data_IF_497580720722
#
_entry.id   IF_497580720722
#
_cell.length_a   1.000
_cell.length_b   1.000
_cell.length_c   1.000
_cell.angle_alpha   90.00
_cell.angle_beta   90.00
_cell.angle_gamma   90.00
#
_symmetry.space_group_name_H-M   'P 1'
#
loop_
_entity.id
_entity.type
_entity.pdbx_description
1 polymer ?
#
# COMPACT_ATOMS: atom_id res chain seq x y z
N UNK A 1 -17.40 -4.05 -17.59
CA UNK A 1 -16.66 -4.17 -17.08
C UNK A 1 -14.96 -4.88 -17.50
N UNK A 2 -14.10 -4.30 -17.52
CA UNK A 2 -12.80 -4.57 -17.89
C UNK A 2 -12.63 -5.92 -17.21
N UNK A 3 -11.71 -6.91 -17.49
CA UNK A 3 -11.65 -7.82 -16.77
C UNK A 3 -10.06 -7.57 -15.73
N UNK A 4 -10.34 -8.11 -14.45
CA UNK A 4 -9.55 -7.95 -13.83
C UNK A 4 -7.80 -7.93 -14.14
N UNK A 5 -7.72 -9.31 -15.13
CA UNK A 5 -6.44 -9.40 -15.84
C UNK A 5 -6.19 -9.12 -16.67
N UNK A 6 -7.16 -8.16 -17.48
CA UNK A 6 -6.29 -7.28 -18.63
C UNK A 6 -5.78 -6.15 -17.88
N UNK A 7 -6.63 -5.21 -16.92
CA UNK A 7 -6.04 -4.44 -15.99
C UNK A 7 -4.52 -4.20 -15.03
N UNK A 8 -4.67 -5.67 -14.48
CA UNK A 8 -3.10 -6.12 -14.35
C UNK A 8 -2.64 -6.02 -15.06
N UNK A 9 -2.75 -6.48 -16.29
CA UNK A 9 -1.67 -6.54 -17.34
C UNK A 9 -1.39 -4.95 -17.56
N UNK A 10 -1.86 -4.45 -18.05
CA UNK A 10 -1.54 -3.06 -17.93
C UNK A 10 -0.49 -2.26 -16.45
N UNK A 11 -0.89 -3.16 -15.62
CA UNK A 11 -0.08 -2.78 -14.19
C UNK A 11 1.23 -3.29 -14.60
N UNK A 12 1.34 -4.41 -15.33
CA UNK A 12 3.01 -4.78 -15.51
C UNK A 12 3.25 -4.23 -16.54
N UNK A 13 3.04 -3.60 -17.58
CA UNK A 13 3.21 -2.59 -18.86
C UNK A 13 3.45 -1.30 -18.21
N UNK A 14 2.98 -0.99 -17.40
CA UNK A 14 3.02 0.52 -16.91
C UNK A 14 4.01 0.77 -15.99
N UNK A 15 4.78 -0.32 -14.96
CA UNK A 15 5.53 -0.34 -13.84
C UNK A 15 7.18 -0.60 -14.64
N UNK A 16 7.19 -0.39 -16.37
CA UNK A 16 8.43 -0.94 -16.74
C UNK A 16 8.48 0.61 -17.97
N UNK A 17 7.54 1.62 -17.79
CA UNK A 17 7.33 2.47 -18.31
C UNK A 17 8.56 3.57 -18.47
N UNK A 18 9.31 4.16 -19.02
CA UNK A 18 10.40 5.53 -18.61
C UNK A 18 9.50 6.66 -18.11
N UNK A 19 8.24 6.83 -18.98
CA UNK A 19 7.88 8.10 -18.21
C UNK A 19 6.96 7.52 -16.53
N UNK A 20 6.69 6.09 -16.43
CA UNK A 20 6.56 6.02 -15.09
C UNK A 20 7.31 6.16 -14.31
N UNK A 21 8.33 5.43 -14.34
CA UNK A 21 9.62 5.64 -13.20
C UNK A 21 9.82 6.98 -13.42
N UNK A 22 10.67 7.82 -14.13
CA UNK A 22 11.13 9.09 -14.28
C UNK A 22 9.57 10.28 -13.93
N UNK A 23 8.62 10.06 -13.27
CA UNK A 23 7.60 10.92 -13.23
C UNK A 23 6.80 11.65 -14.14
N UNK A 24 6.97 11.12 -15.18
CA UNK A 24 6.87 12.22 -16.36
C UNK A 24 5.22 11.79 -16.08
N UNK A 25 4.33 13.20 -16.57
CA UNK A 25 3.31 13.09 -17.40
C UNK A 25 2.21 13.30 -16.01
N UNK A 26 2.69 13.70 -14.39
CA UNK A 26 1.84 13.64 -13.36
C UNK A 26 1.40 15.20 -13.57
N UNK A 27 0.18 14.62 -13.10
CA UNK A 27 -0.83 15.98 -13.15
C UNK A 27 -0.45 16.80 -11.87
N UNK A 28 0.13 16.23 -10.76
CA UNK A 28 0.50 16.19 -9.29
C UNK A 28 1.76 16.22 -8.90
N UNK A 29 2.26 16.79 -8.22
CA UNK A 29 3.78 16.82 -7.93
C UNK A 29 4.60 15.37 -7.07
N UNK A 30 2.96 14.74 -7.18
CA UNK A 30 3.67 13.76 -6.07
C UNK A 30 3.49 12.25 -7.11
N UNK A 31 4.50 11.43 -7.03
CA UNK A 31 4.60 10.34 -7.83
C UNK A 31 3.92 9.04 -7.20
N UNK A 32 2.76 8.88 -6.53
CA UNK A 32 1.67 7.65 -5.91
C UNK A 32 0.91 7.85 -6.75
N UNK A 33 0.53 6.39 -7.30
CA UNK A 33 -0.76 6.14 -8.71
C UNK A 33 -1.46 5.16 -7.14
N UNK A 34 -2.60 4.97 -7.71
CA UNK A 34 -3.10 4.19 -6.68
C UNK A 34 -4.07 3.33 -7.64
N UNK A 35 -3.90 1.38 -7.92
CA UNK A 35 -4.44 0.62 -8.54
C UNK A 35 -5.55 0.47 -7.72
N UNK A 36 -7.11 0.86 -8.19
CA UNK A 36 -8.34 -0.05 -7.44
C UNK A 36 -8.82 -1.08 -7.84
N UNK A 37 -9.16 -1.87 -6.74
CA UNK A 37 -10.10 -3.11 -7.79
C UNK A 37 -10.94 -3.60 -6.53
N UNK A 38 -11.67 -4.59 -7.30
CA UNK A 38 -12.75 -4.92 -5.75
C UNK A 38 -12.41 -6.00 -5.19
N UNK A 39 -12.92 -5.97 -3.90
CA UNK A 39 -12.28 -6.68 -3.28
C UNK A 39 -12.52 -8.28 -2.98
N UNK A 40 -13.53 -8.72 -4.15
CA UNK A 40 -13.35 -10.00 -4.76
C UNK A 40 -12.31 -10.53 -5.29
N UNK A 41 -11.62 -9.66 -6.27
CA UNK A 41 -10.55 -10.26 -6.95
C UNK A 41 -9.17 -10.39 -5.84
N UNK A 42 -8.91 -9.85 -4.87
CA UNK A 42 -7.84 -9.99 -3.54
C UNK A 42 -6.84 -11.25 -4.17
N UNK A 43 -7.33 -12.61 -4.22
CA UNK A 43 -6.86 -13.31 -4.23
C UNK A 43 -6.35 -13.37 -6.02
N UNK A 44 -6.80 -12.91 -6.62
CA UNK A 44 -6.05 -12.76 -8.22
C UNK A 44 -5.46 -11.64 -8.49
N UNK A 45 -5.47 -10.39 -7.77
CA UNK A 45 -4.34 -9.32 -7.07
C UNK A 45 -3.06 -9.88 -6.52
N UNK A 46 -3.20 -10.67 -5.47
CA UNK A 46 -2.12 -11.55 -4.67
C UNK A 46 -1.47 -12.54 -5.81
N UNK A 47 -1.86 -13.20 -6.26
CA UNK A 47 -1.38 -14.13 -7.10
C UNK A 47 -0.16 -12.99 -8.23
N UNK A 48 -1.14 -11.88 -8.95
CA UNK A 48 -0.04 -11.05 -9.52
C UNK A 48 1.19 -10.45 -8.61
N UNK A 49 0.78 -10.26 -7.92
CA UNK A 49 2.20 -9.34 -7.08
C UNK A 49 3.03 -10.68 -6.96
N UNK A 50 2.66 -11.83 -6.55
CA UNK A 50 3.66 -12.53 -6.30
C UNK A 50 4.33 -13.10 -7.54
N UNK A 51 3.57 -13.19 -8.74
CA UNK A 51 4.13 -13.35 -10.33
C UNK A 51 5.31 -12.31 -10.30
N UNK A 52 4.71 -10.67 -10.26
CA UNK A 52 6.08 -9.96 -9.99
C UNK A 52 6.97 -10.08 -9.38
N UNK A 53 7.14 -10.20 -8.34
CA UNK A 53 8.39 -10.71 -7.19
C UNK A 53 9.05 -11.64 -7.59
N UNK A 54 8.75 -12.47 -8.61
CA UNK A 54 9.23 -13.44 -9.18
C UNK A 54 9.74 -13.39 -10.24
N UNK A 55 9.86 -12.29 -11.15
CA UNK A 55 9.85 -12.13 -12.80
C UNK A 55 11.30 -11.20 -12.62
N UNK A 56 12.32 -12.15 -13.10
CA UNK A 56 13.60 -11.74 -13.52
C UNK A 56 13.15 -10.75 -15.05
N UNK A 57 12.57 -11.25 -15.37
CA UNK A 57 12.56 -10.12 -17.00
C UNK A 57 11.91 -8.50 -16.41
N UNK A 58 11.50 -8.24 -15.62
CA UNK A 58 11.28 -6.87 -15.20
C UNK A 58 12.28 -5.91 -15.02
N UNK A 59 12.51 -4.77 -16.17
CA UNK A 59 13.15 -3.72 -16.90
C UNK A 59 13.03 -2.64 -15.36
N UNK A 60 12.06 -2.60 -14.26
CA UNK A 60 12.40 -2.11 -12.82
C UNK A 60 12.49 -2.74 -11.76
N UNK A 61 13.19 -2.22 -10.61
CA UNK A 61 13.45 -2.97 -9.43
C UNK A 61 12.09 -2.75 -8.36
N UNK A 62 11.84 -4.14 -8.41
CA UNK A 62 10.21 -3.73 -7.71
C UNK A 62 10.51 -4.23 -6.37
N UNK A 63 9.92 -3.36 -5.06
CA UNK A 63 9.97 -3.38 -3.80
C UNK A 63 8.82 -3.36 -3.34
N UNK A 64 8.05 -4.64 -2.94
CA UNK A 64 6.75 -4.95 -2.62
C UNK A 64 6.82 -4.74 -1.08
N UNK A 65 6.44 -3.97 -0.67
CA UNK A 65 5.77 -3.95 0.66
C UNK A 65 4.15 -4.48 1.09
N UNK A 66 3.89 -5.37 1.70
CA UNK A 66 2.60 -5.88 2.36
C UNK A 66 2.26 -5.08 3.61
N UNK A 67 1.53 -4.02 3.81
CA UNK A 67 1.31 -3.21 4.85
C UNK A 67 1.12 -4.12 6.53
N UNK A 68 0.32 -5.73 5.75
CA UNK A 68 -0.23 -6.29 7.16
C UNK A 68 1.10 -6.82 7.79
N UNK A 69 1.96 -7.51 6.97
CA UNK A 69 3.62 -8.18 7.51
C UNK A 69 4.49 -7.39 8.21
N UNK A 70 3.94 -5.46 7.59
CA UNK A 70 5.16 -4.42 8.29
C UNK A 70 4.36 -4.68 9.74
N UNK A 71 3.02 -4.24 9.73
CA UNK A 71 2.64 -4.33 11.18
C UNK A 71 3.09 -5.32 12.04
N UNK A 72 3.08 -6.60 11.25
CA UNK A 72 3.12 -7.90 12.62
C UNK A 72 5.02 -7.86 12.73
N UNK A 73 5.42 -7.18 11.81
CA UNK A 73 7.02 -7.13 12.02
C UNK A 73 7.34 -5.99 13.42
N UNK A 74 6.40 -5.30 12.83
CA UNK A 74 6.56 -3.47 13.76
C UNK A 74 5.99 -4.48 15.15
N UNK A 75 4.85 -5.22 15.58
CA UNK A 75 4.71 -5.65 16.99
C UNK A 75 5.77 -6.30 17.14
N UNK A 76 6.83 -7.34 15.95
CA UNK A 76 7.88 -8.21 17.36
C UNK A 76 8.80 -7.04 17.23
N UNK A 77 9.15 -6.37 16.93
CA UNK A 77 10.26 -5.07 17.04
C UNK A 77 9.99 -5.03 18.48
N UNK A 78 8.59 -4.30 18.85
CA UNK A 78 8.35 -4.05 19.91
C UNK A 78 8.32 -5.23 20.90
N UNK A 79 8.45 -6.37 20.81
CA UNK A 79 8.35 -7.36 21.63
C UNK A 79 6.89 -7.70 21.98
N UNK A 80 5.74 -7.55 21.32
CA UNK A 80 4.15 -7.56 21.98
C UNK A 80 3.78 -8.87 21.30
N UNK A 81 3.82 -9.13 20.23
CA UNK A 81 3.34 -10.03 18.98
C UNK A 81 3.23 -11.43 20.62
N UNK A 82 3.59 -12.11 21.23
CA UNK A 82 3.72 -13.06 21.50
C UNK A 82 2.54 -13.00 22.66
N UNK A 83 2.40 -11.13 23.33
CA UNK A 83 1.40 -10.94 24.31
C UNK A 83 -0.07 -10.68 23.66
N UNK A 84 -0.31 -10.27 22.16
CA UNK A 84 -1.40 -9.76 21.47
C UNK A 84 -2.56 -11.23 22.23
N UNK A 85 -2.53 -12.61 21.66
CA UNK A 85 -3.72 -13.55 22.38
C UNK A 85 -4.27 -13.08 23.61
N UNK A 86 -3.16 -12.82 25.03
CA UNK A 86 -3.26 -13.10 25.68
C UNK A 86 -3.73 -11.81 26.68
N UNK A 87 -3.68 -10.46 25.78
CA UNK A 87 -3.91 -9.49 25.91
C UNK A 87 -5.46 -9.64 25.30
N UNK A 88 -5.79 -10.05 23.98
CA UNK A 88 -7.16 -9.86 23.89
C UNK A 88 -7.92 -10.82 24.02
N UNK A 89 -7.54 -12.04 25.27
CA UNK A 89 -8.44 -12.63 25.94
C UNK A 89 -8.73 -12.53 27.30
N UNK A 90 -8.05 -11.32 27.90
CA UNK A 90 -7.61 -10.32 28.98
C UNK A 90 -9.09 -9.33 29.11
N UNK A 91 -8.26 -8.51 27.95
CA UNK A 91 -9.57 -7.17 27.73
C UNK A 91 -10.50 -7.04 26.44
N UNK A 92 -10.37 -8.00 25.87
CA UNK A 92 -10.85 -8.01 24.66
C UNK A 92 -10.57 -7.47 23.57
N UNK A 93 -11.04 -7.67 21.98
CA UNK A 93 -10.16 -7.10 21.34
C UNK A 93 -10.19 -5.81 20.63
N UNK A 94 -11.42 -5.06 21.34
CA UNK A 94 -11.78 -3.87 21.35
C UNK A 94 -10.60 -2.71 22.05
N UNK A 95 -9.95 -3.29 23.38
CA UNK A 95 -9.28 -2.88 24.08
C UNK A 95 -8.27 -3.48 23.42
N UNK A 96 -7.64 -4.26 23.02
CA UNK A 96 -6.62 -4.53 22.16
C UNK A 96 -6.35 -3.65 20.66
N UNK A 97 -7.11 -3.35 20.13
CA UNK A 97 -7.18 -2.44 19.07
C UNK A 97 -7.23 -1.21 19.29
N UNK A 98 -7.49 -0.79 20.23
CA UNK A 98 -7.42 0.76 20.64
C UNK A 98 -5.94 0.92 21.29
N UNK A 99 -5.32 -0.23 21.56
CA UNK A 99 -3.93 0.18 22.69
C UNK A 99 -2.74 -0.17 21.03
N UNK A 100 -2.76 -0.62 20.22
CA UNK A 100 -2.14 -1.21 19.00
C UNK A 100 -2.48 0.26 18.37
N UNK A 101 -3.58 0.99 17.71
CA UNK A 101 -3.61 2.08 17.57
C UNK A 101 -2.62 2.93 18.65
N UNK A 102 -2.85 2.98 19.29
CA UNK A 102 -2.25 3.99 20.00
C UNK A 102 -0.93 4.10 20.40
N UNK A 103 -0.44 2.68 19.99
CA UNK A 103 1.28 2.61 20.11
C UNK A 103 1.89 2.22 18.65
N UNK A 104 1.01 1.78 17.95
CA UNK A 104 1.79 1.84 16.28
C UNK A 104 0.94 2.91 15.45
N UNK A 105 1.70 3.92 14.84
CA UNK A 105 1.56 4.92 13.66
C UNK A 105 2.28 5.04 12.39
N UNK A 106 1.49 6.07 11.97
CA UNK A 106 2.75 6.01 10.59
C UNK A 106 3.82 6.73 10.70
N UNK A 107 4.75 6.79 11.93
CA UNK A 107 5.81 6.87 11.97
C UNK A 107 6.30 5.49 11.89
N UNK A 108 6.38 4.51 12.80
CA UNK A 108 6.60 2.97 12.54
C UNK A 108 6.83 2.01 11.35
N UNK A 109 5.57 2.52 10.85
CA UNK A 109 5.46 1.84 9.36
C UNK A 109 6.45 2.69 8.23
N UNK A 110 6.44 4.10 8.58
CA UNK A 110 7.48 4.88 7.91
C UNK A 110 9.26 4.37 8.20
N UNK A 111 9.31 4.17 9.15
CA UNK A 111 10.67 3.83 9.77
C UNK A 111 11.23 2.30 9.06
N UNK A 112 9.76 1.45 9.48
CA UNK A 112 9.67 -0.10 8.49
C UNK A 112 10.09 0.18 7.00
N UNK A 113 9.44 0.55 6.16
CA UNK A 113 9.17 0.87 4.64
C UNK A 113 10.50 1.89 4.41
N UNK A 114 10.97 3.15 4.58
CA UNK A 114 11.77 3.82 4.26
C UNK A 114 13.30 2.81 3.85
N UNK A 115 13.76 3.30 3.20
CA UNK A 115 15.21 2.72 2.29
C UNK A 115 16.09 3.95 1.39
N UNK A 116 17.21 3.66 1.90
CA UNK A 116 18.43 4.59 0.80
C UNK A 116 19.41 4.12 0.69
N UNK A 117 20.44 4.24 -0.64
CA UNK A 117 19.82 5.21 -1.42
C UNK A 117 18.86 4.60 -2.28
N UNK A 118 17.54 5.38 -2.64
CA UNK A 118 16.96 4.37 -4.18
C UNK A 118 17.63 4.75 -5.38
N UNK A 119 17.66 3.62 -6.32
CA UNK A 119 18.32 3.49 -7.50
C UNK A 119 17.18 3.73 -8.44
N UNK A 120 17.60 4.47 -9.89
CA UNK A 120 16.84 4.84 -10.58
C UNK A 120 16.04 2.81 -11.20
N UNK A 121 14.89 3.14 -11.69
CA UNK A 121 14.38 2.03 -11.34
C UNK A 121 13.72 1.39 -10.74
N UNK A 122 14.26 2.04 -9.29
CA UNK A 122 13.28 1.37 -8.37
C UNK A 122 11.27 1.90 -8.32
N UNK A 123 10.92 1.06 -7.77
CA UNK A 123 9.61 1.05 -7.70
C UNK A 123 8.87 0.31 -6.32
N UNK A 124 8.34 1.22 -5.48
CA UNK A 124 7.68 0.92 -4.27
C UNK A 124 6.20 0.51 -4.84
N UNK A 125 5.84 -0.96 -4.21
CA UNK A 125 4.88 -1.42 -4.26
C UNK A 125 4.07 -1.77 -2.99
N UNK A 126 2.87 -0.99 -2.90
CA UNK A 126 2.46 -0.96 -1.48
C UNK A 126 1.27 -2.06 -1.68
N UNK A 127 1.32 -3.39 -0.97
CA UNK A 127 -0.07 -4.24 -0.78
C UNK A 127 -0.61 -4.55 0.76
N UNK A 128 -1.68 -5.43 1.00
CA UNK A 128 -2.13 -5.52 1.98
C UNK A 128 -3.00 -4.45 2.62
N UNK A 129 -3.62 -3.53 2.23
CA UNK A 129 -4.14 -2.45 2.66
C UNK A 129 -5.16 -2.74 3.12
N UNK A 130 -5.74 -4.07 2.48
CA UNK A 130 -7.63 -4.31 3.48
C UNK A 130 -7.47 -5.45 4.62
N UNK A 131 -6.12 -6.20 4.40
CA UNK A 131 -5.36 -6.61 5.87
C UNK A 131 -5.31 -5.49 7.00
N UNK A 132 -4.46 -4.90 6.66
CA UNK A 132 -3.88 -4.16 7.89
C UNK A 132 -4.89 -2.72 8.40
N UNK A 133 -5.78 -2.68 7.67
CA UNK A 133 -7.11 -1.96 7.92
C UNK A 133 -7.68 -2.89 9.12
N UNK A 134 -8.00 -2.44 10.67
CA UNK A 134 -8.11 -0.76 11.03
C UNK A 134 -6.69 -0.11 11.40
N UNK A 135 -5.77 -0.37 11.96
CA UNK A 135 -4.46 -0.51 12.42
C UNK A 135 -3.77 0.56 11.79
N UNK A 136 -4.30 0.83 10.09
CA UNK A 136 -3.91 2.40 9.57
C UNK A 136 -4.40 2.88 8.56
N UNK A 137 -4.41 3.85 8.39
CA UNK A 137 -5.16 4.82 7.37
C UNK A 137 -4.32 4.93 6.26
N UNK A 138 -4.40 4.48 5.05
CA UNK A 138 -3.90 4.83 4.09
C UNK A 138 -3.55 6.23 3.78
N UNK A 139 -4.62 6.91 3.57
CA UNK A 139 -4.26 8.66 3.43
C UNK A 139 -3.32 8.94 4.45
N UNK A 140 -3.06 8.72 5.82
CA UNK A 140 -1.93 9.68 6.47
C UNK A 140 -0.85 8.76 6.24
N UNK A 141 -0.62 7.40 6.14
CA UNK A 141 0.29 6.88 5.59
C UNK A 141 1.11 7.27 4.17
N UNK A 142 0.45 7.49 3.68
CA UNK A 142 0.97 7.70 1.81
C UNK A 142 1.13 9.39 2.85
N UNK A 143 0.83 9.91 2.76
CA UNK A 143 1.22 11.90 3.55
C UNK A 143 2.62 11.47 4.70
N UNK A 144 2.65 10.67 5.35
CA UNK A 144 3.70 10.21 6.09
C UNK A 144 5.18 9.80 5.25
N UNK A 145 4.69 8.93 3.78
CA UNK A 145 5.47 8.85 2.83
C UNK A 145 6.59 9.45 2.07
N UNK A 146 5.58 10.10 1.97
CA UNK A 146 5.70 11.58 0.83
C UNK A 146 7.27 12.03 0.35
N UNK A 147 7.32 12.33 1.53
CA UNK A 147 8.85 12.96 2.02
C UNK A 147 10.26 12.19 1.58
N UNK A 148 9.89 10.83 1.83
CA UNK A 148 10.92 9.46 1.47
C UNK A 148 10.76 9.06 0.52
N UNK A 149 10.16 9.08 -0.30
CA UNK A 149 9.27 8.63 -1.83
C UNK A 149 9.29 9.28 -2.66
N UNK A 150 9.60 10.17 -2.71
CA UNK A 150 9.28 11.85 -3.56
C UNK A 150 10.40 11.76 -5.06
N UNK A 151 10.97 10.84 -4.97
CA UNK A 151 12.32 10.42 -6.45
C UNK A 151 11.63 9.23 -6.88
N UNK A 152 11.04 8.38 -6.39
CA UNK A 152 10.60 7.07 -7.04
C UNK A 152 9.07 7.03 -7.18
N UNK A 153 8.38 6.25 -8.09
CA UNK A 153 6.95 6.05 -8.10
C UNK A 153 6.72 5.28 -7.20
N UNK A 154 5.76 5.49 -6.44
CA UNK A 154 4.98 4.55 -5.32
C UNK A 154 3.43 3.94 -5.90
N UNK A 155 3.23 2.95 -5.83
CA UNK A 155 2.30 1.76 -6.79
C UNK A 155 1.65 1.35 -5.36
N UNK A 156 0.15 1.75 -5.35
CA UNK A 156 -0.84 0.89 -4.33
C UNK A 156 -1.97 0.37 -4.83
N UNK A 157 -2.06 -0.73 -4.26
CA UNK A 157 -2.90 -1.59 -4.81
C UNK A 157 -4.12 -1.95 -3.80
N UNK A 158 -4.71 -1.21 -4.32
CA UNK A 158 -6.37 -0.99 -3.15
C UNK A 158 -7.23 -1.39 -3.75
N UNK A 159 -7.75 -2.44 -2.53
CA UNK A 159 -9.23 -2.97 -2.73
C UNK A 159 -10.29 -2.21 -2.26
N UNK A 160 -10.67 -1.53 -3.44
CA UNK A 160 -12.21 -0.75 -3.43
C UNK A 160 -11.79 0.44 -4.26
N UNK A 161 -12.77 1.54 -4.25
CA UNK A 161 -12.84 2.20 -5.10
C UNK A 161 -12.30 3.75 -5.08
N UNK A 162 -12.21 4.70 -6.15
CA UNK A 162 -11.54 5.94 -6.46
C UNK A 162 -12.39 6.66 -7.29
N UNK A 163 -13.27 7.84 -6.62
CA UNK A 163 -13.92 8.52 -7.85
C UNK A 163 -12.99 10.07 -7.74
N UNK A 164 -11.68 9.98 -8.05
CA UNK A 164 -11.21 11.47 -8.05
C UNK A 164 -11.01 12.24 -7.13
N UNK A 165 -11.44 12.02 -5.54
CA UNK A 165 -11.54 12.44 -4.78
C UNK A 165 -11.36 12.14 -3.66
N UNK A 166 -12.08 10.99 -3.03
CA UNK A 166 -11.88 9.59 -1.85
C UNK A 166 -11.73 8.73 -2.60
N UNK A 167 -11.15 8.29 -1.69
CA UNK A 167 -11.27 6.58 -1.72
C UNK A 167 -11.76 6.38 -0.75
N UNK A 168 -12.70 4.67 -0.86
CA UNK A 168 -13.60 3.76 -0.52
C UNK A 168 -13.39 2.70 -0.37
N UNK A 169 -12.46 2.22 0.94
CA UNK A 169 -12.19 0.85 1.18
C UNK A 169 -13.59 -0.03 1.03
N UNK A 170 -12.90 -1.23 0.81
CA UNK A 170 -14.05 -2.66 -0.27
C UNK A 170 -15.14 -2.21 -0.24
N UNK A 171 -15.53 -0.68 -1.27
CA UNK A 171 -16.46 0.07 -1.44
C UNK A 171 -17.72 -0.04 -0.56
N UNK A 172 -17.53 0.16 0.47
CA UNK A 172 -18.26 0.07 1.75
C UNK A 172 -17.95 1.35 3.28
N UNK A 173 -16.94 0.86 3.04
CA UNK A 173 -16.16 2.10 4.59
C UNK A 173 -16.38 3.61 4.12
N UNK A 174 -16.70 4.52 4.96
CA UNK A 174 -16.83 5.83 4.87
C UNK A 174 -15.53 6.42 4.27
N UNK A 175 -16.03 7.23 2.87
CA UNK A 175 -14.82 7.71 2.37
C UNK A 175 -14.19 8.64 3.20
N UNK A 176 -13.04 8.50 3.48
CA UNK A 176 -12.12 9.30 4.20
C UNK A 176 -11.50 10.65 3.33
N UNK A 177 -10.75 11.43 3.69
CA UNK A 177 -10.64 12.70 3.22
C UNK A 177 -9.83 12.93 2.42
N UNK A 178 -9.65 14.06 1.47
CA UNK A 178 -9.30 14.56 0.03
C UNK A 178 -8.31 13.95 -0.17
N UNK A 179 -7.93 13.14 -1.50
CA UNK A 179 -6.81 13.18 -1.72
C UNK A 179 -6.49 13.42 -3.49
N UNK A 180 -6.07 14.60 -3.44
CA UNK A 180 -5.99 15.90 -4.22
C UNK A 180 -4.03 15.41 -4.95
N UNK A 181 -3.47 14.83 -4.60
CA UNK A 181 -1.92 14.13 -5.14
C UNK A 181 -2.05 12.33 -5.95
N UNK A 182 -2.64 11.76 -6.23
CA UNK A 182 -2.51 10.41 -6.45
C UNK A 182 -3.47 10.50 -7.64
N UNK A 183 -2.69 9.59 -8.73
CA UNK A 183 -3.33 9.15 -10.17
C UNK A 183 -3.99 7.79 -10.18
N UNK A 184 -4.94 8.15 -10.76
CA UNK A 184 -5.47 6.64 -11.08
C UNK A 184 -4.56 5.48 -11.80
N UNK A 185 -4.66 4.34 -11.85
CA UNK A 185 -4.66 3.32 -13.12
C UNK A 185 -5.69 2.95 -13.61
N UNK A 186 -6.19 2.96 -14.76
CA UNK A 186 -7.29 2.77 -15.17
C UNK A 186 -7.24 1.35 -15.79
#
# INVERSE_FOLDING_TARGET
MSDIKERLDKVHVLIQKSDFLEGKGLSNEVNIRIFCYDHEDEMIVRHFVNQLETDQSLECHLKVCNLYKTFLAICDDMDITDAIPDMEGADGSAYLLQELNFSIGNRQFVEKIQYAPHEQGDVLMLTGVGEVFPFIRMHALLEALQPYFSDIPVLVMYPGEFDGHHLKLFNRLKPNDYYRAFDRIE
#
